data_IF_251156237514
#
_entry.id   IF_251156237514
#
_cell.length_a   1.000
_cell.length_b   1.000
_cell.length_c   1.000
_cell.angle_alpha   90.00
_cell.angle_beta   90.00
_cell.angle_gamma   90.00
#
_symmetry.space_group_name_H-M   'P 1'
#
loop_
_entity.id
_entity.type
_entity.pdbx_description
1 polymer ?
#
# COMPACT_ATOMS: atom_id res chain seq x y z
N UNK A 1 7.61 -4.53 10.63
CA UNK A 1 8.02 -4.95 8.78
C UNK A 1 9.27 -3.96 8.45
N UNK A 2 9.57 -2.70 8.70
CA UNK A 2 10.41 -1.55 8.66
C UNK A 2 11.79 -2.25 9.13
N UNK A 3 11.70 -2.49 10.40
CA UNK A 3 13.12 -3.18 11.13
C UNK A 3 13.41 -4.90 10.35
N UNK A 4 12.56 -5.28 10.18
CA UNK A 4 12.62 -6.55 9.09
C UNK A 4 12.97 -6.78 7.80
N UNK A 5 12.51 -5.43 7.16
CA UNK A 5 13.21 -5.44 5.66
C UNK A 5 14.72 -4.62 5.90
N UNK A 6 15.52 -4.06 6.76
CA UNK A 6 16.33 -3.38 7.18
C UNK A 6 17.26 -4.70 8.06
N UNK A 7 16.96 -5.18 8.55
CA UNK A 7 17.86 -6.29 9.49
C UNK A 7 18.02 -7.35 8.48
N UNK A 8 17.58 -7.67 7.22
CA UNK A 8 17.30 -8.93 6.39
C UNK A 8 17.70 -8.28 5.11
N UNK A 9 17.76 -7.67 4.43
CA UNK A 9 17.99 -6.97 3.54
C UNK A 9 16.29 -7.11 2.52
N UNK A 10 15.31 -8.36 2.89
CA UNK A 10 14.24 -8.39 2.17
C UNK A 10 13.10 -7.69 2.35
N UNK A 11 11.93 -7.89 1.75
CA UNK A 11 11.31 -7.38 1.63
C UNK A 11 10.37 -7.33 2.98
N UNK A 12 10.06 -6.28 3.95
CA UNK A 12 9.24 -5.85 4.96
C UNK A 12 7.88 -6.03 4.59
N UNK A 13 7.14 -7.17 5.02
CA UNK A 13 5.03 -6.75 4.64
C UNK A 13 4.44 -6.11 5.69
N UNK A 14 3.36 -6.16 5.27
CA UNK A 14 2.26 -5.03 6.49
C UNK A 14 1.09 -5.55 5.78
N UNK A 15 -0.10 -5.78 6.37
CA UNK A 15 -1.34 -5.77 5.82
C UNK A 15 -2.56 -5.13 6.96
N UNK A 16 -2.80 -3.97 6.89
CA UNK A 16 -3.79 -3.35 6.98
C UNK A 16 -4.93 -3.19 6.73
N UNK A 17 -6.59 -2.68 7.69
CA UNK A 17 -7.63 -2.48 6.96
C UNK A 17 -7.58 -0.85 6.15
N UNK A 18 -8.82 -0.90 5.76
CA UNK A 18 -8.96 0.35 5.29
C UNK A 18 -9.43 1.80 5.88
N UNK A 19 -9.01 3.18 5.52
CA UNK A 19 -9.47 4.27 5.92
C UNK A 19 -8.55 4.63 7.43
N UNK A 20 -8.86 4.06 8.60
CA UNK A 20 -7.94 4.03 10.19
C UNK A 20 -7.19 3.33 10.07
N UNK A 21 -7.46 1.76 9.45
CA UNK A 21 -6.63 0.79 9.45
C UNK A 21 -5.21 1.75 8.35
N UNK A 22 -5.28 2.12 7.26
CA UNK A 22 -4.21 2.61 6.39
C UNK A 22 -3.53 3.78 7.03
N UNK A 23 -4.41 4.53 7.75
CA UNK A 23 -4.01 5.71 8.31
C UNK A 23 -2.82 5.62 9.25
N UNK A 24 -2.94 4.66 10.29
CA UNK A 24 -2.52 4.15 11.39
C UNK A 24 -0.59 3.58 11.29
N UNK A 25 -0.67 3.63 9.41
CA UNK A 25 0.05 3.08 8.82
C UNK A 25 1.28 4.33 8.45
N UNK A 26 0.54 5.54 7.99
CA UNK A 26 1.84 6.27 7.60
C UNK A 26 2.81 6.73 8.06
N UNK A 27 2.79 7.21 9.50
CA UNK A 27 4.26 7.26 10.07
C UNK A 27 5.33 6.48 9.78
N UNK A 28 4.78 5.53 9.93
CA UNK A 28 5.93 3.99 9.48
C UNK A 28 6.38 4.03 8.58
N UNK A 29 5.35 4.21 7.05
CA UNK A 29 5.48 4.49 5.74
C UNK A 29 6.59 5.54 5.62
N UNK A 30 6.53 6.56 6.13
CA UNK A 30 7.02 7.81 6.09
C UNK A 30 8.44 7.47 6.61
N UNK A 31 8.93 7.03 7.69
CA UNK A 31 10.37 6.35 8.13
C UNK A 31 10.62 5.38 7.19
N UNK A 32 10.04 3.98 7.00
CA UNK A 32 10.12 3.69 5.92
C UNK A 32 11.18 4.13 4.29
N UNK A 33 10.28 5.11 4.10
CA UNK A 33 11.00 6.12 2.90
C UNK A 33 12.16 6.68 2.89
N UNK A 34 12.23 7.79 3.88
CA UNK A 34 13.79 8.06 4.73
C UNK A 34 14.82 7.08 4.68
N UNK A 35 14.53 5.61 5.53
CA UNK A 35 15.36 4.89 5.60
C UNK A 35 15.50 3.95 4.16
N UNK A 36 15.25 4.20 2.82
CA UNK A 36 15.03 3.34 1.51
C UNK A 36 14.86 2.12 1.80
N UNK A 37 14.23 2.16 2.44
CA UNK A 37 13.47 0.18 2.85
C UNK A 37 12.43 -0.57 2.07
N UNK A 38 12.49 -1.53 1.69
CA UNK A 38 11.95 -2.58 1.27
C UNK A 38 10.81 -2.55 1.64
N UNK A 39 9.58 -1.99 2.18
CA UNK A 39 8.24 -2.41 2.86
C UNK A 39 7.21 -2.48 1.58
N UNK A 40 6.38 -3.22 1.69
CA UNK A 40 5.38 -3.39 1.11
C UNK A 40 3.71 -3.68 1.58
N UNK A 41 3.07 -2.38 1.69
CA UNK A 41 2.17 -2.38 2.61
C UNK A 41 0.47 -2.92 1.79
N UNK A 42 -0.31 -3.91 2.27
CA UNK A 42 -1.11 -4.34 1.57
C UNK A 42 -2.43 -3.93 2.47
N UNK A 43 -3.30 -3.24 1.90
CA UNK A 43 -4.48 -2.47 2.57
C UNK A 43 -5.66 -2.64 2.14
N UNK A 44 -6.72 -3.43 2.79
CA UNK A 44 -8.13 -3.25 2.70
C UNK A 44 -8.73 -1.83 2.05
N UNK A 45 -10.03 -2.13 1.19
CA UNK A 45 -10.74 -1.46 0.63
C UNK A 45 -11.99 -1.54 0.57
N UNK A 46 -13.15 -0.60 0.63
CA UNK A 46 -14.49 -0.70 0.07
C UNK A 46 -14.69 -1.66 -0.57
N UNK A 47 -15.95 -2.63 -0.98
CA UNK A 47 -16.09 -3.50 -2.17
C UNK A 47 -16.14 -2.41 -3.18
N UNK A 48 -15.74 -2.83 -4.29
CA UNK A 48 -15.83 -2.39 -5.37
C UNK A 48 -17.25 -1.98 -5.89
N UNK A 49 -18.17 -2.80 -5.67
CA UNK A 49 -19.34 -2.27 -5.75
C UNK A 49 -20.37 -1.13 -5.20
N UNK A 50 -19.00 -0.46 -4.11
CA UNK A 50 -19.59 0.44 -3.34
C UNK A 50 -18.32 1.81 -3.17
N UNK A 51 -17.40 1.17 -3.58
CA UNK A 51 -15.89 2.23 -3.93
C UNK A 51 -16.07 3.21 -4.75
N UNK A 52 -16.28 4.33 -4.37
CA UNK A 52 -16.17 5.62 -5.42
C UNK A 52 -17.55 6.23 -5.61
N UNK A 53 -18.95 5.80 -4.59
CA UNK A 53 -20.09 6.20 -4.30
C UNK A 53 -20.48 7.39 -3.37
N UNK A 54 -19.47 7.73 -2.82
CA UNK A 54 -19.75 8.82 -1.50
C UNK A 54 -20.87 8.06 -0.53
N UNK A 55 -21.03 6.84 -0.62
CA UNK A 55 -21.97 6.15 0.55
C UNK A 55 -21.42 6.16 2.12
N UNK A 56 -20.19 6.14 2.03
CA UNK A 56 -19.29 6.05 3.01
C UNK A 56 -19.51 4.45 3.58
N UNK A 57 -19.68 3.79 2.97
CA UNK A 57 -20.08 2.25 3.15
C UNK A 57 -18.68 1.56 3.90
N UNK A 58 -19.25 1.28 4.98
CA UNK A 58 -18.14 0.25 6.04
C UNK A 58 -16.66 0.85 5.52
N UNK A 59 -16.40 2.18 5.95
CA UNK A 59 -14.93 2.30 6.18
C UNK A 59 -14.47 3.40 3.99
N UNK A 60 -15.16 3.22 3.90
CA UNK A 60 -15.39 3.76 2.53
C UNK A 60 -14.02 5.34 2.34
N UNK A 61 -12.89 4.88 2.12
CA UNK A 61 -11.59 5.88 1.99
C UNK A 61 -11.45 6.59 1.17
N UNK A 62 -11.97 7.28 0.50
CA UNK A 62 -12.16 7.57 -1.06
C UNK A 62 -10.47 8.50 -1.49
N UNK A 63 -9.65 9.10 -0.44
CA UNK A 63 -8.51 9.25 -0.13
C UNK A 63 -7.09 8.51 -0.07
N UNK A 64 -7.47 7.35 0.02
CA UNK A 64 -6.44 6.46 0.78
C UNK A 64 -5.45 6.44 -0.34
N UNK A 65 -5.65 5.96 -1.86
CA UNK A 65 -4.59 6.33 -2.64
C UNK A 65 -3.83 7.38 -2.41
N UNK A 66 -4.42 8.96 -2.43
CA UNK A 66 -4.06 9.91 -2.33
C UNK A 66 -3.13 9.81 -1.16
N UNK A 67 -3.13 9.84 0.05
CA UNK A 67 -2.71 9.32 0.96
C UNK A 67 -1.28 8.55 1.09
N UNK A 68 -1.62 7.40 0.80
CA UNK A 68 -0.45 6.37 0.34
C UNK A 68 0.56 7.01 -1.08
N UNK A 69 0.28 7.94 -2.15
CA UNK A 69 1.51 8.39 -2.51
C UNK A 69 2.05 9.49 -2.29
N UNK A 70 1.49 9.56 -1.07
CA UNK A 70 2.79 10.77 0.24
C UNK A 70 3.74 10.38 0.62
N UNK A 71 3.87 8.94 0.44
CA UNK A 71 4.32 8.21 0.98
C UNK A 71 4.80 6.76 0.99
N UNK A 72 4.04 6.68 -0.58
CA UNK A 72 4.73 5.23 -1.23
C UNK A 72 5.24 5.43 -2.73
N UNK A 73 6.38 5.14 -2.92
CA UNK A 73 6.79 5.27 -4.60
C UNK A 73 5.74 4.67 -5.67
N UNK A 74 5.21 3.56 -5.36
CA UNK A 74 4.02 3.03 -6.34
C UNK A 74 2.73 2.53 -5.11
N UNK A 75 1.87 2.38 -6.05
CA UNK A 75 0.39 2.51 -5.28
C UNK A 75 -0.74 2.02 -6.76
N UNK A 76 -0.51 0.73 -6.29
CA UNK A 76 -1.44 -0.12 -7.52
C UNK A 76 -3.00 -0.24 -6.29
N UNK A 77 -4.05 -0.57 -7.11
CA UNK A 77 -5.58 -0.70 -6.86
C UNK A 77 -6.24 -1.09 -7.84
N UNK A 78 -6.09 -2.63 -7.82
CA UNK A 78 -6.76 -3.24 -8.88
C UNK A 78 -7.90 -3.48 -8.43
N UNK A 79 -9.03 -3.02 -9.53
CA UNK A 79 -10.48 -3.36 -9.33
C UNK A 79 -10.90 -5.08 -9.60
N UNK A 80 -10.53 -5.64 -10.15
CA UNK A 80 -10.51 -6.82 -10.78
C UNK A 80 -9.54 -8.25 -10.22
N UNK A 81 -10.08 -9.18 -9.72
CA UNK A 81 -9.16 -10.08 -9.44
C UNK A 81 -7.97 -10.77 -10.44
N UNK A 82 -8.30 -11.07 -11.88
CA UNK A 82 -7.85 -10.72 -13.04
C UNK A 82 -6.17 -9.47 -13.34
N UNK A 83 -6.50 -8.74 -12.31
CA UNK A 83 -5.30 -7.55 -12.73
C UNK A 83 -4.21 -7.99 -11.24
N UNK A 84 -5.07 -8.65 -10.34
CA UNK A 84 -4.17 -8.96 -9.00
C UNK A 84 -2.87 -8.84 -9.46
N UNK A 85 -2.44 -9.85 -10.03
CA UNK A 85 -0.64 -10.60 -10.51
C UNK A 85 -0.09 -9.40 -11.00
N UNK A 86 -0.38 -9.21 -12.01
CA UNK A 86 0.18 -7.77 -12.89
C UNK A 86 0.22 -6.95 -11.54
N UNK A 87 -0.90 -5.98 -10.98
CA UNK A 87 -0.27 -5.19 -10.03
C UNK A 87 0.43 -5.64 -9.00
N UNK A 88 0.35 -6.30 -8.38
CA UNK A 88 1.46 -7.49 -7.26
C UNK A 88 2.86 -7.01 -8.05
N UNK A 89 2.92 -8.05 -8.94
CA UNK A 89 4.26 -8.03 -9.80
C UNK A 89 4.91 -6.46 -10.05
N UNK A 90 4.17 -5.70 -10.31
CA UNK A 90 4.62 -4.20 -10.50
C UNK A 90 5.31 -3.58 -9.22
N UNK A 91 4.41 -3.79 -8.13
CA UNK A 91 4.58 -3.41 -7.05
C UNK A 91 5.95 -3.80 -6.43
N UNK A 92 6.25 -4.74 -6.53
CA UNK A 92 7.45 -5.56 -5.73
C UNK A 92 8.63 -5.10 -7.08
N UNK A 93 8.31 -5.34 -8.48
CA UNK A 93 9.71 -4.92 -9.45
C UNK A 93 9.95 -3.42 -9.20
N UNK A 94 8.88 -2.88 -8.50
CA UNK A 94 9.27 -1.27 -8.58
C UNK A 94 10.70 -1.62 -6.94
N UNK A 95 10.29 -1.75 -5.69
CA UNK A 95 10.85 -1.64 -4.93
C UNK A 95 12.53 -2.34 -4.86
N UNK A 96 12.85 -2.91 -6.62
CA UNK A 96 13.76 -3.27 -6.35
C UNK A 96 14.70 -2.39 -8.17
N UNK A 97 13.88 -1.51 -8.09
CA UNK A 97 13.91 -0.32 -9.27
C UNK A 97 15.13 0.72 -8.44
N UNK A 98 16.44 1.53 -8.76
CA UNK A 98 16.43 2.45 -7.95
C UNK A 98 16.85 2.32 -6.44
N UNK A 99 16.52 3.76 -5.93
CA UNK A 99 16.64 3.69 -4.72
C UNK A 99 15.30 2.90 -3.59
N UNK A 100 15.42 1.97 -2.96
CA UNK A 100 14.22 1.74 -2.47
C UNK A 100 13.46 1.73 -1.71
N UNK A 101 12.17 1.98 -2.04
CA UNK A 101 11.15 3.25 -1.23
C UNK A 101 9.82 2.49 -0.68
N UNK A 102 9.15 2.26 -0.01
CA UNK A 102 7.89 2.05 0.45
C UNK A 102 6.90 1.51 -0.97
N UNK A 103 6.12 0.76 -1.20
CA UNK A 103 5.12 0.19 -2.00
C UNK A 103 3.59 0.00 -1.68
N UNK A 104 2.59 0.14 -2.13
CA UNK A 104 1.41 -0.24 -1.65
C UNK A 104 0.68 -1.31 -2.74
N UNK A 105 -0.35 -1.49 -2.25
CA UNK A 105 -1.43 -2.42 -2.83
C UNK A 105 -2.44 -2.40 -2.01
N UNK A 106 -3.63 -1.51 -2.93
CA UNK A 106 -4.92 -1.70 -2.36
C UNK A 106 -5.26 -2.33 -2.66
N UNK A 107 -6.23 -3.27 -2.29
CA UNK A 107 -7.22 -4.13 -2.50
C UNK A 107 -9.21 -4.03 -1.69
N UNK A 108 -9.70 -3.40 -3.01
CA UNK A 108 -11.20 -3.27 -2.57
C UNK A 108 -12.04 -4.54 -2.74
#
# INVERSE_FOLDING_TARGET
>A
ADGYARATGGIGVMIASTGPGTSNTVTGLYEAQYASSRLLVITGQAETAFYGKGQGYVHEAEQQIAMLRTVCRRVESPRHVSQLRNAFEQVVADMFNGSPAPAALEVP
#
